data_IF_000735636417
#
_entry.id   IF_000735636417
#
_cell.length_a   1.000
_cell.length_b   1.000
_cell.length_c   1.000
_cell.angle_alpha   90.00
_cell.angle_beta   90.00
_cell.angle_gamma   90.00
#
_symmetry.space_group_name_H-M   'P 1'
#
loop_
_entity.id
_entity.type
_entity.pdbx_description
1 polymer ?
#
# COMPACT_ATOMS: atom_id res chain seq x y z
N UNK A 1 -2.27 6.32 5.83
CA UNK A 1 -2.27 5.65 3.94
C UNK A 1 -2.37 4.22 4.49
N UNK A 2 -1.65 3.36 5.43
CA UNK A 2 -1.61 1.74 5.45
C UNK A 2 -2.73 1.77 6.41
N UNK A 3 -3.35 2.03 7.33
CA UNK A 3 -4.75 1.90 7.86
C UNK A 3 -6.15 2.00 7.40
N UNK A 4 -5.44 3.39 6.43
CA UNK A 4 -6.85 3.47 5.33
C UNK A 4 -7.19 2.33 4.71
N UNK A 5 -5.98 1.82 4.31
CA UNK A 5 -5.98 0.96 2.94
C UNK A 5 -6.25 -0.71 4.11
N UNK A 6 -5.87 -0.67 5.35
CA UNK A 6 -6.22 -1.63 5.98
C UNK A 6 -7.91 -1.74 6.15
N UNK A 7 -8.53 -0.59 6.00
CA UNK A 7 -9.62 -0.67 6.49
C UNK A 7 -10.62 -0.79 5.15
N UNK A 8 -10.11 -0.57 4.24
CA UNK A 8 -10.62 -0.57 2.90
C UNK A 8 -10.64 -2.38 2.64
N UNK A 9 -9.72 -2.92 3.09
CA UNK A 9 -9.50 -4.12 3.21
C UNK A 9 -10.64 -5.13 3.70
N UNK A 10 -11.04 -4.56 5.16
CA UNK A 10 -11.85 -4.72 6.15
C UNK A 10 -13.29 -4.64 5.07
N UNK A 11 -13.88 -3.85 4.46
CA UNK A 11 -15.02 -3.54 3.98
C UNK A 11 -15.59 -3.57 2.53
N UNK A 12 -14.14 -3.73 2.44
CA UNK A 12 -14.60 -3.85 0.31
C UNK A 12 -15.00 -5.52 0.24
N UNK A 13 -15.94 -6.14 -0.37
CA UNK A 13 -16.18 -6.98 -1.02
C UNK A 13 -15.69 -7.40 -1.85
N UNK A 14 -14.90 -8.73 -1.92
CA UNK A 14 -14.41 -9.86 -2.95
C UNK A 14 -12.58 -8.73 -2.53
N UNK A 15 -12.27 -8.14 -1.79
CA UNK A 15 -10.65 -7.84 -1.80
C UNK A 15 -9.88 -8.76 -1.23
N UNK A 16 -8.85 -8.75 -1.84
CA UNK A 16 -8.08 -9.68 -1.78
C UNK A 16 -6.28 -9.13 -1.09
N UNK A 17 -6.47 -8.21 -1.64
CA UNK A 17 -5.04 -7.27 -1.13
C UNK A 17 -5.60 -5.70 -1.57
N UNK A 18 -4.78 -4.97 -0.68
CA UNK A 18 -4.10 -4.07 -0.90
C UNK A 18 -2.75 -3.70 -0.80
N UNK A 19 -2.23 -2.85 -2.11
CA UNK A 19 -0.74 -2.26 -1.97
C UNK A 19 -1.02 -0.66 -2.00
N UNK A 20 -0.39 -0.14 -1.25
CA UNK A 20 -0.04 1.68 -0.80
C UNK A 20 1.75 2.05 -1.04
N UNK A 21 1.45 2.94 -1.49
CA UNK A 21 2.92 4.23 -1.50
C UNK A 21 2.25 5.47 -1.78
N UNK A 22 2.99 6.51 -0.99
CA UNK A 22 2.67 7.80 -1.15
C UNK A 22 1.46 8.11 -1.13
N UNK A 23 0.33 8.40 -1.70
CA UNK A 23 -0.46 8.64 -0.96
C UNK A 23 -1.56 8.09 -2.65
N UNK A 24 -1.34 6.54 -2.73
CA UNK A 24 -1.96 5.72 -3.56
C UNK A 24 -2.27 4.57 -2.89
N UNK A 25 -3.47 3.73 -3.28
CA UNK A 25 -4.05 2.54 -2.35
C UNK A 25 -4.27 1.98 -3.48
N UNK A 26 -3.54 1.02 -4.03
CA UNK A 26 -4.52 -0.09 -5.03
C UNK A 26 -5.39 -0.89 -4.56
N UNK A 27 -6.01 -1.74 -4.42
CA UNK A 27 -7.07 -2.58 -4.37
C UNK A 27 -7.10 -3.91 -4.91
N UNK A 28 -6.44 -5.46 -4.72
CA UNK A 28 -7.58 -6.34 -5.72
C UNK A 28 -8.57 -6.69 -5.21
N UNK A 29 -9.38 -6.93 -6.27
CA UNK A 29 -10.56 -7.34 -5.99
C UNK A 29 -10.77 -8.85 -6.92
N UNK A 30 -11.44 -9.70 -6.18
CA UNK A 30 -11.73 -10.99 -7.12
C UNK A 30 -13.30 -11.40 -6.75
N UNK A 31 -13.79 -11.91 -7.35
CA UNK A 31 -15.37 -12.45 -6.98
C UNK A 31 -15.44 -13.89 -7.69
N UNK A 32 -14.25 -14.99 -7.82
CA UNK A 32 -14.73 -15.89 -8.57
C UNK A 32 -13.67 -16.94 -7.64
N UNK A 33 -13.96 -16.64 -6.13
CA UNK A 33 -13.39 -17.81 -5.47
C UNK A 33 -14.33 -19.17 -5.31
N UNK A 34 -15.73 -18.91 -5.22
CA UNK A 34 -16.70 -20.06 -5.33
C UNK A 34 -17.99 -19.54 -6.15
N UNK A 35 -18.39 -20.09 -6.80
CA UNK A 35 -19.44 -20.20 -7.64
C UNK A 35 -20.51 -19.60 -7.48
N UNK A 36 -20.93 -19.08 -5.95
CA UNK A 36 -22.04 -18.28 -5.60
C UNK A 36 -21.71 -16.69 -5.22
N UNK A 37 -20.15 -16.40 -5.70
CA UNK A 37 -19.71 -15.30 -5.21
C UNK A 37 -19.83 -14.30 -6.09
N UNK A 38 -20.61 -12.96 -5.42
CA UNK A 38 -21.19 -11.95 -6.51
C UNK A 38 -19.62 -10.60 -6.23
N UNK A 39 -19.95 -10.19 -7.40
CA UNK A 39 -18.88 -8.72 -7.44
C UNK A 39 -19.70 -7.85 -6.60
N UNK A 40 -18.63 -6.74 -6.42
CA UNK A 40 -19.17 -5.60 -5.13
C UNK A 40 -20.23 -4.77 -5.88
N UNK A 41 -21.11 -4.29 -6.03
CA UNK A 41 -22.38 -3.68 -6.30
C UNK A 41 -22.28 -4.39 -7.57
N UNK A 42 -22.32 -5.19 -8.26
CA UNK A 42 -22.38 -5.85 -9.50
C UNK A 42 -21.80 -5.49 -10.50
N UNK A 43 -20.63 -5.15 -10.28
CA UNK A 43 -19.46 -4.21 -11.52
C UNK A 43 -19.85 -3.00 -11.60
N UNK A 44 -20.77 -2.10 -10.54
CA UNK A 44 -21.36 -0.93 -11.39
C UNK A 44 -20.46 -0.06 -10.68
N UNK A 45 -19.66 0.25 -11.94
CA UNK A 45 -18.29 1.24 -11.91
C UNK A 45 -18.44 2.73 -10.93
N UNK A 46 -19.53 3.79 -11.02
CA UNK A 46 -19.66 4.79 -10.22
C UNK A 46 -19.97 4.48 -8.95
N UNK A 47 -20.97 3.56 -8.77
CA UNK A 47 -20.65 3.37 -7.17
C UNK A 47 -19.32 2.59 -6.48
N UNK A 48 -18.70 1.94 -7.08
CA UNK A 48 -17.32 0.99 -7.02
C UNK A 48 -16.57 2.33 -6.38
N UNK A 49 -16.33 2.83 -7.71
CA UNK A 49 -15.46 4.11 -7.93
C UNK A 49 -15.52 5.33 -6.23
N UNK A 50 -16.92 5.92 -6.18
CA UNK A 50 -17.44 6.98 -5.51
C UNK A 50 -17.71 6.29 -3.89
N UNK A 51 -17.96 4.88 -3.76
CA UNK A 51 -18.15 4.42 -2.56
C UNK A 51 -16.33 4.40 -2.10
N UNK A 52 -15.90 3.46 -2.93
CA UNK A 52 -14.27 3.12 -2.53
C UNK A 52 -13.32 4.74 -1.73
N UNK A 53 -13.67 5.61 -3.27
CA UNK A 53 -13.01 6.82 -2.31
C UNK A 53 -13.92 7.90 -1.19
N UNK A 54 -15.26 7.46 -0.85
CA UNK A 54 -15.77 8.12 -0.09
C UNK A 54 -15.20 7.36 1.48
N UNK A 55 -15.01 6.01 1.20
CA UNK A 55 -14.75 5.33 2.38
C UNK A 55 -12.36 5.95 2.54
N UNK A 56 -12.08 6.03 1.45
CA UNK A 56 -10.86 6.59 1.53
C UNK A 56 -11.02 7.53 2.43
N UNK A 57 -11.84 8.62 2.21
CA UNK A 57 -11.82 9.65 3.07
C UNK A 57 -12.33 10.06 3.89
N UNK A 58 -12.99 9.34 4.55
CA UNK A 58 -13.56 9.13 5.65
C UNK A 58 -12.47 8.59 6.45
N UNK A 59 -12.29 7.33 6.20
CA UNK A 59 -11.24 6.33 7.51
C UNK A 59 -9.74 7.29 7.20
N UNK A 60 -9.00 8.02 5.76
CA UNK A 60 -8.09 8.70 6.07
C UNK A 60 -8.45 9.68 6.89
N UNK A 61 -9.17 10.87 7.01
CA UNK A 61 -9.26 11.86 7.86
C UNK A 61 -10.19 11.53 9.51
N UNK A 62 -10.48 10.68 9.70
CA UNK A 62 -10.75 9.91 11.13
C UNK A 62 -9.69 9.53 11.73
N UNK A 63 -8.37 8.49 10.59
CA UNK A 63 -7.30 7.76 11.51
C UNK A 63 -6.04 9.15 11.49
N UNK A 64 -6.02 9.94 10.59
CA UNK A 64 -4.98 10.81 10.46
C UNK A 64 -5.21 11.95 11.70
N UNK A 65 -6.46 12.45 11.92
CA UNK A 65 -6.87 13.20 13.17
C UNK A 65 -6.67 12.53 14.75
N UNK A 66 -6.72 11.22 14.70
CA UNK A 66 -6.65 10.70 16.20
C UNK A 66 -4.95 10.73 15.91
N UNK A 67 -4.20 9.93 14.86
CA UNK A 67 -2.64 10.28 14.79
C UNK A 67 -1.89 11.81 15.42
N UNK A 68 -2.35 12.87 14.99
CA UNK A 68 -1.92 13.90 15.08
C UNK A 68 -2.70 14.41 16.58
N UNK A 69 -3.46 14.05 16.67
CA UNK A 69 -3.86 14.40 18.33
C UNK A 69 -2.95 13.50 19.20
N UNK A 70 -2.94 12.19 19.09
CA UNK A 70 -1.53 11.40 19.91
C UNK A 70 -0.41 12.16 19.94
N UNK A 71 0.25 12.42 18.16
CA UNK A 71 1.76 13.05 18.40
C UNK A 71 1.50 14.22 19.20
N UNK A 72 0.51 15.09 19.33
CA UNK A 72 0.50 16.41 20.33
C UNK A 72 0.39 16.02 21.47
N UNK A 73 -0.58 14.95 21.78
CA UNK A 73 -0.23 14.73 23.33
C UNK A 73 1.03 13.91 23.96
N UNK A 74 1.92 13.39 23.30
CA UNK A 74 3.34 12.86 23.10
C UNK A 74 3.89 13.73 23.48
N UNK A 75 3.70 14.96 23.07
CA UNK A 75 5.11 16.37 22.80
C UNK A 75 6.19 15.91 22.05
N UNK A 76 5.79 14.83 21.00
CA UNK A 76 7.02 14.14 19.94
C UNK A 76 7.20 15.17 18.60
N UNK A 77 6.37 16.75 18.85
CA UNK A 77 6.74 17.33 17.99
C UNK A 77 7.13 18.55 18.38
N UNK A 78 7.55 19.63 17.38
CA UNK A 78 8.10 20.85 17.38
C UNK A 78 6.51 21.39 17.27
N UNK A 79 6.25 22.93 17.99
CA UNK A 79 5.67 23.37 18.06
C UNK A 79 4.43 24.01 16.86
N UNK A 80 5.83 24.42 16.15
CA UNK A 80 4.90 24.91 14.69
C UNK A 80 4.45 23.74 13.77
N UNK A 81 5.35 22.67 13.87
CA UNK A 81 4.91 21.69 12.93
C UNK A 81 3.69 20.88 13.14
N UNK A 82 3.79 21.14 14.73
CA UNK A 82 2.39 20.49 15.44
C UNK A 82 0.96 21.20 14.83
N UNK A 83 1.03 22.36 14.88
CA UNK A 83 0.21 23.62 14.46
C UNK A 83 -0.39 23.42 12.71
N UNK A 84 1.30 23.19 12.23
CA UNK A 84 0.58 22.85 10.41
C UNK A 84 -0.35 21.49 10.17
N UNK A 85 0.13 20.43 10.95
CA UNK A 85 -0.13 19.07 11.02
C UNK A 85 -2.03 19.38 11.49
N UNK A 86 -2.37 20.19 12.65
CA UNK A 86 -3.89 20.25 13.42
C UNK A 86 -4.39 21.60 11.88
N UNK A 87 -4.29 22.21 11.11
CA UNK A 87 -4.49 22.68 9.60
C UNK A 87 -4.79 21.82 9.03
N UNK A 88 -4.20 20.76 8.45
CA UNK A 88 -4.28 20.01 7.68
C UNK A 88 -5.08 18.62 8.27
N UNK A 89 -5.21 18.70 9.25
CA UNK A 89 -6.07 17.70 9.80
C UNK A 89 -7.57 18.21 9.98
N UNK A 90 -7.81 19.47 10.17
CA UNK A 90 -8.68 20.12 9.86
C UNK A 90 -9.57 20.22 8.24
N UNK A 91 -8.27 20.70 7.44
CA UNK A 91 -9.44 20.99 6.20
C UNK A 91 -8.95 19.70 5.48
N UNK A 92 -8.84 18.54 5.53
CA UNK A 92 -8.88 16.93 5.45
C UNK A 92 -8.24 17.22 3.90
N UNK A 93 -8.57 15.97 4.01
CA UNK A 93 -7.98 15.29 2.18
C UNK A 93 -9.16 14.68 1.94
N UNK A 94 -9.46 14.60 -0.01
CA UNK A 94 -10.07 13.97 -0.69
C UNK A 94 -9.16 12.47 -1.39
N UNK A 95 -9.87 11.92 -1.82
CA UNK A 95 -9.56 10.54 -2.72
C UNK A 95 -10.31 10.67 -3.86
N UNK A 96 -9.68 10.15 -5.48
CA UNK A 96 -10.47 10.08 -6.30
C UNK A 96 -10.30 8.61 -6.34
N UNK A 97 -11.19 7.53 -7.35
CA UNK A 97 -11.13 6.24 -7.30
C UNK A 97 -11.02 6.27 -8.58
N UNK A 98 -10.95 5.06 -9.62
CA UNK A 98 -11.04 4.34 -10.66
C UNK A 98 -10.85 3.05 -10.46
N UNK A 99 -11.36 2.12 -11.62
CA UNK A 99 -11.76 0.90 -11.61
C UNK A 99 -11.66 0.23 -12.85
N UNK A 100 -10.65 -0.41 -13.13
CA UNK A 100 -10.87 -1.32 -14.21
C UNK A 100 -10.36 -2.43 -14.08
N UNK A 101 -10.66 -3.71 -15.14
CA UNK A 101 -10.61 -5.09 -15.01
C UNK A 101 -9.01 -5.33 -15.36
N UNK A 102 -8.33 -6.11 -15.26
CA UNK A 102 -7.19 -6.72 -15.79
C UNK A 102 -7.31 -8.52 -16.12
N UNK A 103 -6.92 -8.88 -17.03
CA UNK A 103 -6.80 -10.18 -17.16
C UNK A 103 -5.77 -10.74 -15.86
N UNK A 104 -5.87 -12.02 -14.98
CA UNK A 104 -5.36 -12.61 -14.26
C UNK A 104 -3.65 -12.75 -14.43
N UNK A 105 -3.16 -13.12 -15.50
CA UNK A 105 -2.02 -13.32 -15.95
C UNK A 105 -1.35 -11.53 -15.89
N UNK A 106 -1.80 -11.35 -15.85
CA UNK A 106 -1.15 -9.03 -15.98
C UNK A 106 -1.49 -8.87 -14.59
N UNK A 107 -2.30 -9.04 -13.19
CA UNK A 107 -2.63 -8.89 -12.10
C UNK A 107 -0.68 -8.50 -11.57
N UNK A 108 0.08 -9.39 -11.02
CA UNK A 108 1.14 -9.28 -10.61
C UNK A 108 2.59 -8.56 -11.43
N UNK A 109 2.16 -8.04 -12.91
CA UNK A 109 2.71 -6.82 -13.75
C UNK A 109 2.25 -5.78 -13.04
N UNK A 110 1.13 -5.34 -12.89
CA UNK A 110 -0.10 -4.47 -12.61
C UNK A 110 1.00 -3.75 -11.32
N UNK A 111 0.63 -4.77 -10.10
CA UNK A 111 1.52 -4.70 -8.66
C UNK A 111 3.42 -4.35 -8.95
N UNK A 112 3.49 -4.57 -9.99
CA UNK A 112 5.12 -4.58 -9.94
C UNK A 112 5.30 -3.46 -10.69
N UNK A 113 4.84 -2.96 -11.44
CA UNK A 113 4.37 -1.55 -12.33
C UNK A 113 4.80 -0.70 -11.00
N UNK A 114 3.67 -0.77 -10.24
CA UNK A 114 3.23 0.34 -9.07
C UNK A 114 4.48 0.50 -8.23
N UNK A 115 4.67 -0.80 -8.21
CA UNK A 115 6.26 -0.52 -7.05
C UNK A 115 7.68 -0.43 -7.63
N UNK A 116 7.96 -0.32 -9.08
CA UNK A 116 8.65 0.69 -9.55
C UNK A 116 8.54 2.35 -9.68
N UNK A 117 7.10 2.21 -9.49
CA UNK A 117 7.24 3.78 -9.71
C UNK A 117 7.28 4.18 -7.95
N UNK A 118 6.98 3.59 -6.97
CA UNK A 118 6.78 3.94 -5.97
C UNK A 118 8.56 3.84 -5.56
N UNK A 119 9.66 2.99 -6.17
CA UNK A 119 10.94 3.22 -6.37
C UNK A 119 11.14 4.86 -6.55
N UNK A 120 10.94 4.81 -7.75
CA UNK A 120 11.05 6.40 -7.88
C UNK A 120 10.49 7.57 -7.50
N UNK A 121 9.55 7.64 -7.00
CA UNK A 121 9.17 8.36 -6.58
C UNK A 121 9.59 8.72 -4.89
N UNK A 122 10.49 7.41 -4.24
CA UNK A 122 11.12 7.53 -3.08
C UNK A 122 12.68 7.85 -3.09
N UNK A 123 13.12 7.55 -4.16
CA UNK A 123 14.29 8.22 -4.46
C UNK A 123 14.28 9.78 -5.17
N UNK A 124 13.20 10.19 -5.76
CA UNK A 124 12.79 11.71 -5.94
C UNK A 124 12.65 11.91 -4.51
N UNK A 125 11.77 11.85 -3.98
CA UNK A 125 11.20 12.36 -2.64
C UNK A 125 12.57 13.03 -1.81
N UNK A 126 13.29 12.02 -1.53
CA UNK A 126 14.75 11.91 -1.06
C UNK A 126 15.99 12.87 -1.41
N UNK A 127 15.65 12.86 -3.04
CA UNK A 127 16.28 13.84 -3.60
C UNK A 127 16.18 15.28 -3.58
N UNK A 128 14.75 15.56 -3.37
CA UNK A 128 14.38 17.32 -3.53
C UNK A 128 13.85 17.53 -2.00
N UNK A 129 14.21 16.56 -0.83
CA UNK A 129 14.75 17.21 0.21
C UNK A 129 16.16 17.40 0.31
N UNK A 130 17.01 17.11 -0.16
CA UNK A 130 18.30 17.45 0.26
C UNK A 130 19.48 18.45 -1.34
N UNK A 131 18.37 18.42 -2.39
CA UNK A 131 18.85 19.26 -3.48
C UNK A 131 17.84 19.75 -3.45
N UNK A 132 18.32 21.14 -4.22
CA UNK A 132 17.49 22.11 -5.17
C UNK A 132 17.01 21.62 -6.39
N UNK A 133 15.89 22.18 -7.02
CA UNK A 133 15.52 21.02 -8.55
C UNK A 133 16.27 21.92 -9.44
N UNK A 134 17.17 22.55 -9.54
CA UNK A 134 18.12 22.86 -10.32
C UNK A 134 19.09 21.42 -10.84
N UNK A 135 19.55 21.51 -9.41
CA UNK A 135 20.38 20.39 -9.31
C UNK A 135 19.88 18.83 -9.91
N UNK A 136 18.87 18.57 -9.65
CA UNK A 136 18.18 17.61 -9.93
C UNK A 136 17.37 17.35 -11.53
N UNK A 137 17.45 18.64 -11.88
CA UNK A 137 17.27 18.55 -13.60
C UNK A 137 17.55 17.90 -14.10
N UNK A 138 17.46 16.98 -15.11
CA UNK A 138 17.93 15.89 -16.22
C UNK A 138 18.51 15.13 -15.29
N UNK A 139 18.36 14.37 -14.07
CA UNK A 139 19.10 13.69 -13.34
C UNK A 139 18.17 12.48 -13.27
N UNK A 140 18.94 11.26 -13.39
CA UNK A 140 18.08 9.65 -13.41
C UNK A 140 18.37 9.25 -12.09
N UNK A 141 17.52 8.48 -11.64
CA UNK A 141 17.36 8.03 -10.42
C UNK A 141 18.63 7.64 -9.51
N UNK A 142 19.78 7.02 -10.71
CA UNK A 142 20.96 6.42 -9.92
C UNK A 142 21.63 7.96 -10.12
N UNK A 143 21.38 8.26 -10.55
CA UNK A 143 22.56 10.10 -10.34
C UNK A 143 22.25 10.55 -9.18
N UNK A 144 20.99 10.74 -8.76
CA UNK A 144 20.12 11.06 -7.33
C UNK A 144 20.75 10.20 -6.43
N UNK A 145 20.58 8.82 -6.55
CA UNK A 145 21.30 7.90 -5.42
C UNK A 145 22.57 8.36 -5.29
N UNK A 146 23.48 8.40 -6.22
CA UNK A 146 25.12 8.67 -6.52
C UNK A 146 25.29 10.14 -5.46
N UNK A 147 24.40 11.07 -5.99
CA UNK A 147 24.43 12.45 -5.55
C UNK A 147 24.23 12.06 -3.29
N UNK A 148 23.05 11.66 -3.32
CA UNK A 148 23.02 11.37 -2.00
C UNK A 148 23.76 10.77 -0.94
N UNK A 149 24.68 9.79 -1.68
CA UNK A 149 25.62 8.78 -0.98
C UNK A 149 26.76 9.76 -1.29
N UNK A 150 27.29 10.39 -2.01
CA UNK A 150 28.35 10.92 -2.37
C UNK A 150 28.63 12.59 -1.58
N UNK A 151 27.58 13.33 -1.58
CA UNK A 151 27.60 14.91 -1.29
C UNK A 151 27.21 14.97 0.05
N UNK A 152 26.19 13.51 0.65
CA UNK A 152 24.95 13.76 1.75
C UNK A 152 25.42 12.65 2.48
N UNK A 153 26.37 11.64 2.52
CA UNK A 153 26.11 10.67 3.02
C UNK A 153 24.89 9.09 3.02
N UNK A 154 23.72 9.90 2.27
CA UNK A 154 22.87 9.23 2.17
C UNK A 154 22.79 8.27 1.31
N UNK A 155 22.64 6.64 1.61
CA UNK A 155 22.45 5.86 1.44
C UNK A 155 21.40 5.07 1.29
N UNK A 156 20.42 5.47 -0.09
CA UNK A 156 18.65 5.31 0.12
C UNK A 156 18.84 3.70 0.56
N UNK A 157 19.25 2.78 0.06
CA UNK A 157 19.28 1.52 0.22
C UNK A 157 19.12 1.06 1.84
N UNK A 158 19.82 1.70 2.67
CA UNK A 158 19.65 1.12 4.23
C UNK A 158 18.17 1.82 5.11
N UNK A 159 17.07 2.77 3.89
CA UNK A 159 15.28 2.94 4.17
C UNK A 159 15.25 1.42 4.30
N UNK A 160 13.97 1.59 5.55
CA UNK A 160 13.16 0.69 5.47
C UNK A 160 12.31 0.18 4.39
N UNK A 161 11.87 -1.23 3.68
CA UNK A 161 11.52 -1.69 2.61
C UNK A 161 9.80 -0.71 2.69
N UNK A 162 9.23 -0.49 3.38
CA UNK A 162 7.92 0.15 3.35
C UNK A 162 8.29 1.64 2.63
N UNK A 163 9.30 2.50 2.79
CA UNK A 163 9.72 3.71 2.42
C UNK A 163 10.42 3.12 0.84
N UNK A 164 10.90 2.40 0.71
CA UNK A 164 11.48 2.21 -0.58
C UNK A 164 10.54 1.62 -1.38
N UNK A 165 9.81 0.78 -1.31
CA UNK A 165 8.87 -0.03 -2.24
C UNK A 165 7.28 -0.40 -2.05
N UNK A 166 7.29 0.54 -1.15
CA UNK A 166 5.36 0.48 -0.43
C UNK A 166 5.07 -0.92 0.66
N UNK A 167 3.89 -0.83 0.62
CA UNK A 167 3.37 -1.74 1.73
C UNK A 167 2.04 -2.44 1.16
N UNK A 168 1.86 -3.65 1.53
CA UNK A 168 0.80 -4.89 1.18
C UNK A 168 -0.29 -4.16 2.73
N UNK A 169 -1.34 -4.78 2.27
CA UNK A 169 -2.37 -5.10 3.33
C UNK A 169 -3.12 -6.67 2.88
N UNK A 170 -2.77 -7.29 3.35
CA UNK A 170 -2.75 -9.36 3.22
C UNK A 170 -3.50 -9.64 4.62
N UNK A 171 -4.56 -10.80 4.42
CA UNK A 171 -4.73 -11.46 5.59
C UNK A 171 -2.97 -12.34 6.36
N UNK A 172 -3.74 -12.24 7.61
CA UNK A 172 -2.93 -12.80 8.44
C UNK A 172 -2.37 -14.12 8.18
N UNK A 173 -2.90 -15.29 7.43
CA UNK A 173 -2.87 -16.36 7.01
C UNK A 173 -1.80 -16.10 5.75
N UNK A 174 -0.21 -17.36 5.81
CA UNK A 174 0.22 -17.80 5.14
C UNK A 174 0.20 -18.98 4.75
N UNK A 175 -0.23 -19.25 3.60
CA UNK A 175 -0.30 -20.91 2.52
C UNK A 175 1.17 -21.57 2.20
N UNK A 176 1.54 -22.60 3.21
CA UNK A 176 3.30 -23.03 2.35
C UNK A 176 2.95 -23.78 1.62
N UNK A 177 1.94 -24.62 2.18
CA UNK A 177 1.67 -26.18 0.96
C UNK A 177 0.83 -26.29 1.45
N UNK A 178 -0.49 -26.77 0.80
CA UNK A 178 -1.71 -26.95 0.46
C UNK A 178 -1.56 -28.14 -0.66
N UNK A 179 -2.02 -29.47 0.46
CA UNK A 179 -2.39 -31.13 0.01
C UNK A 179 -3.75 -31.21 -0.35
N UNK A 180 -4.61 -31.95 -0.62
CA UNK A 180 -5.63 -32.10 -0.54
C UNK A 180 -6.51 -32.52 0.62
N UNK A 181 -5.86 -32.48 1.84
CA UNK A 181 -5.94 -33.01 3.21
C UNK A 181 -5.62 -32.27 4.09
N UNK A 182 -4.41 -31.30 4.24
CA UNK A 182 -3.99 -30.73 4.94
C UNK A 182 -3.31 -29.27 4.44
N UNK A 183 -3.64 -28.10 4.74
CA UNK A 183 -3.09 -26.94 4.39
C UNK A 183 -1.88 -26.18 5.65
N UNK A 184 -0.37 -26.34 5.49
CA UNK A 184 0.19 -26.01 6.41
C UNK A 184 0.34 -24.66 6.14
N UNK A 185 0.47 -23.74 7.58
CA UNK A 185 -0.01 -22.38 7.42
C UNK A 185 1.11 -22.00 8.73
N UNK A 186 1.44 -20.41 7.93
CA UNK A 186 2.32 -19.43 8.84
C UNK A 186 1.08 -18.21 9.76
N UNK A 187 1.33 -17.28 10.16
CA UNK A 187 1.12 -16.21 10.46
C UNK A 187 2.02 -15.60 10.47
N UNK A 188 1.49 -14.30 9.71
CA UNK A 188 2.68 -13.17 9.71
C UNK A 188 2.82 -12.37 10.52
N UNK A 189 1.68 -12.31 11.58
CA UNK A 189 2.02 -12.07 13.21
C UNK A 189 0.92 -12.77 13.90
N UNK A 190 1.87 -13.70 14.71
CA UNK A 190 1.71 -13.83 15.61
C UNK A 190 0.54 -13.73 16.98
N UNK A 191 0.61 -12.31 17.20
CA UNK A 191 -0.26 -11.45 18.05
C UNK A 191 -1.66 -11.84 17.43
N UNK A 192 -1.80 -12.08 16.26
CA UNK A 192 -3.86 -11.34 15.51
C UNK A 192 -4.02 -12.86 15.11
N UNK A 193 -5.51 -13.18 15.01
CA UNK A 193 -6.53 -14.20 14.34
C UNK A 193 -5.30 -14.42 12.70
N UNK A 194 -5.82 -15.61 12.39
CA UNK A 194 -5.67 -15.72 11.05
C UNK A 194 -6.37 -15.08 9.96
N UNK A 195 -7.59 -14.45 10.22
CA UNK A 195 -8.31 -14.04 9.42
C UNK A 195 -8.14 -12.54 9.56
N UNK A 196 -7.35 -11.72 10.48
CA UNK A 196 -7.05 -10.43 10.45
C UNK A 196 -6.10 -9.60 9.23
N UNK A 197 -6.78 -8.88 9.09
CA UNK A 197 -5.81 -7.83 7.84
C UNK A 197 -4.47 -7.12 8.74
N UNK A 198 -3.17 -7.76 8.18
CA UNK A 198 -1.79 -7.10 8.62
C UNK A 198 -1.53 -6.44 7.27
N UNK A 199 -0.84 -5.13 7.90
CA UNK A 199 -0.10 -4.81 6.76
C UNK A 199 1.25 -4.87 6.85
N UNK A 200 1.76 -5.81 5.93
CA UNK A 200 3.25 -5.92 5.41
C UNK A 200 4.02 -5.08 5.13
N UNK A 201 4.81 -4.66 5.72
CA UNK A 201 5.94 -3.49 6.04
C UNK A 201 7.60 -4.04 4.86
N UNK A 202 7.51 -5.62 5.11
CA UNK A 202 8.53 -5.96 4.53
C UNK A 202 8.27 -6.91 2.91
N UNK A 203 7.60 -6.38 2.32
CA UNK A 203 7.18 -6.93 0.76
C UNK A 203 8.29 -7.09 -0.24
N UNK A 204 8.06 -8.02 -0.58
CA UNK A 204 9.40 -8.54 -1.91
C UNK A 204 9.53 -7.87 -2.64
N UNK A 205 10.31 -7.99 -3.65
CA UNK A 205 10.31 -7.46 -4.96
C UNK A 205 9.40 -8.20 -5.71
N UNK A 206 8.33 -7.54 -6.34
CA UNK A 206 6.87 -8.79 -7.27
C UNK A 206 7.56 -8.84 -8.81
N UNK A 207 8.86 -9.39 -8.96
CA UNK A 207 9.63 -9.97 -9.61
C UNK A 207 10.68 -11.36 -9.10
N UNK A 208 10.59 -11.89 -10.50
CA UNK A 208 11.21 -13.79 -10.26
C UNK A 208 10.25 -14.39 -9.52
N UNK A 209 11.14 -15.14 -8.40
CA UNK A 209 10.02 -15.80 -7.41
C UNK A 209 9.09 -14.66 -6.45
N UNK A 210 9.56 -13.57 -6.32
CA UNK A 210 8.54 -12.40 -5.32
C UNK A 210 7.30 -12.39 -6.07
N UNK A 211 7.06 -12.82 -7.68
CA UNK A 211 5.80 -13.17 -7.84
C UNK A 211 4.73 -13.78 -7.38
N UNK A 212 5.21 -14.97 -6.18
CA UNK A 212 4.12 -15.71 -5.76
C UNK A 212 3.76 -15.00 -4.58
N UNK A 213 3.85 -14.27 -3.99
CA UNK A 213 3.46 -13.04 -3.05
C UNK A 213 2.45 -12.17 -4.08
N UNK A 214 1.92 -11.39 -4.97
CA UNK A 214 0.70 -11.54 -5.78
C UNK A 214 -0.43 -12.89 -5.72
N UNK A 215 0.50 -13.68 -7.00
CA UNK A 215 -0.53 -14.50 -7.66
C UNK A 215 -1.16 -15.67 -6.65
N UNK A 216 -0.64 -15.87 -5.46
CA UNK A 216 -1.23 -16.07 -4.21
C UNK A 216 -2.78 -15.94 -4.10
N UNK A 217 -2.92 -14.32 -4.40
CA UNK A 217 -3.92 -13.67 -3.84
C UNK A 217 -5.16 -13.52 -5.31
N UNK A 218 -4.43 -13.90 -6.74
CA UNK A 218 -5.14 -14.04 -8.09
C UNK A 218 -5.94 -15.63 -7.86
N UNK A 219 -4.65 -16.66 -7.89
CA UNK A 219 -5.15 -18.09 -8.00
C UNK A 219 -6.32 -18.19 -7.07
N UNK A 220 -6.76 -18.03 -5.84
CA UNK A 220 -8.25 -18.41 -5.10
C UNK A 220 -8.91 -19.03 -6.02
N UNK A 221 -9.73 -20.11 -5.51
CA UNK A 221 -10.82 -20.65 -6.20
C UNK A 221 -10.02 -21.90 -7.37
N UNK A 222 -9.16 -21.67 -6.99
CA UNK A 222 -8.73 -23.04 -8.67
C UNK A 222 -8.57 -24.48 -7.48
N UNK A 223 -9.29 -24.98 -7.13
CA UNK A 223 -9.24 -26.27 -6.44
C UNK A 223 -9.94 -27.12 -7.08
#
# INVERSE_FOLDING_TARGET
>A
MQETAKYLCENIQGCSLAYTQSDEISLLLIDYQRFETSAWFDYEIQKMCSISASMATMAFNNIFRDMVGELHIKGTLEEEYSCILYKAAQKGAMFDARVFNIPKEEVTNYFYWRQLDASRNSIQMVGQANFSHRELQFKSCNDIQDMLMTQKGINWNDFPTYQKRGSCVVRNKIVLESDDVKETCMLRDPKQGENNWIIDYDIPIFKGDGRKYIEQFVNMGEK
#
